data_IF_049789244275
#
_entry.id   IF_049789244275
#
_cell.length_a   1.000
_cell.length_b   1.000
_cell.length_c   1.000
_cell.angle_alpha   90.00
_cell.angle_beta   90.00
_cell.angle_gamma   90.00
#
_symmetry.space_group_name_H-M   'P 1'
#
loop_
_entity.id
_entity.type
_entity.pdbx_description
1 polymer ?
#
# COMPACT_ATOMS: atom_id res chain seq x y z
N UNK A 1 -2.13 -1.45 -2.00
CA UNK A 1 -1.70 -1.89 -3.44
C UNK A 1 -0.31 -2.26 -3.47
N UNK A 2 0.50 -2.30 -4.45
CA UNK A 2 1.53 -3.35 -4.56
C UNK A 2 3.27 -2.95 -3.30
N UNK A 3 3.08 -1.42 -3.76
CA UNK A 3 3.96 -0.79 -3.15
C UNK A 3 3.84 -0.80 -1.61
N UNK A 4 2.79 -1.16 -0.86
CA UNK A 4 2.08 -1.43 0.37
C UNK A 4 3.30 -2.51 1.09
N UNK A 5 3.54 -3.45 0.57
CA UNK A 5 4.14 -4.65 0.36
C UNK A 5 5.80 -4.57 0.57
N UNK A 6 5.94 -3.47 -0.28
CA UNK A 6 8.12 -3.28 0.28
C UNK A 6 8.47 -3.62 1.28
N UNK A 7 9.42 -4.39 1.74
CA UNK A 7 10.30 -4.00 2.89
C UNK A 7 10.99 -2.83 2.83
N UNK A 8 10.62 -1.57 3.90
CA UNK A 8 11.27 -0.68 3.74
C UNK A 8 13.18 -0.44 4.18
N UNK A 9 13.74 -0.90 3.46
CA UNK A 9 14.75 -0.08 3.01
C UNK A 9 15.37 0.98 3.25
N UNK A 10 16.20 1.39 3.53
CA UNK A 10 16.83 2.53 3.60
C UNK A 10 16.22 3.35 2.11
N UNK A 11 16.84 2.84 1.16
CA UNK A 11 15.93 3.51 -0.20
C UNK A 11 14.50 3.53 -0.41
N UNK A 12 13.87 2.69 0.24
CA UNK A 12 12.29 2.75 -0.02
C UNK A 12 11.74 4.07 1.42
N UNK A 13 12.75 3.90 1.99
CA UNK A 13 12.44 4.98 2.90
C UNK A 13 12.61 6.99 3.23
N UNK A 14 13.35 6.63 2.23
CA UNK A 14 13.93 8.25 1.44
C UNK A 14 13.12 8.26 -0.04
N UNK A 15 12.45 7.06 -0.38
CA UNK A 15 11.40 7.51 -1.19
C UNK A 15 10.06 7.70 -0.77
N UNK A 16 9.46 7.39 0.50
CA UNK A 16 8.90 7.54 0.83
C UNK A 16 9.11 9.08 1.84
N UNK A 17 9.60 9.63 2.20
CA UNK A 17 10.41 10.90 2.66
C UNK A 17 9.72 11.89 1.81
N UNK A 18 10.27 11.33 0.22
CA UNK A 18 9.58 12.19 -0.79
C UNK A 18 8.54 12.53 -1.61
N UNK A 19 7.82 11.59 -1.15
CA UNK A 19 6.23 11.78 -1.42
C UNK A 19 5.60 13.07 -1.06
N UNK A 20 4.45 13.48 -1.25
CA UNK A 20 3.54 13.80 -0.69
C UNK A 20 2.91 13.78 0.25
N UNK A 21 2.99 14.23 1.54
CA UNK A 21 2.22 13.27 2.92
C UNK A 21 1.13 12.99 2.99
N UNK A 22 -0.20 13.82 2.21
CA UNK A 22 -1.37 13.13 1.69
C UNK A 22 -1.07 11.63 1.12
N UNK A 23 -0.30 10.93 0.27
CA UNK A 23 -0.09 10.00 0.13
C UNK A 23 0.85 9.32 0.63
N UNK A 24 1.49 9.48 1.38
CA UNK A 24 2.06 8.91 2.54
C UNK A 24 0.98 8.28 3.82
N UNK A 25 0.27 9.41 3.77
CA UNK A 25 -0.85 8.68 5.08
C UNK A 25 -2.17 8.09 4.14
N UNK A 26 -2.48 7.78 3.08
CA UNK A 26 -3.78 7.03 2.47
C UNK A 26 -2.66 5.91 2.66
N UNK A 27 -1.40 5.49 2.08
CA UNK A 27 -0.61 4.14 2.24
C UNK A 27 -0.64 4.13 3.87
N UNK A 28 -0.81 4.23 5.00
CA UNK A 28 -0.45 4.41 6.16
C UNK A 28 -2.28 3.72 6.17
N UNK A 29 -3.22 4.46 6.07
CA UNK A 29 -4.74 4.49 6.43
C UNK A 29 -4.59 2.47 5.60
N UNK A 30 -3.79 2.21 4.24
CA UNK A 30 -4.29 1.04 3.63
C UNK A 30 -3.83 -0.29 4.75
N UNK A 31 -2.29 0.12 5.06
CA UNK A 31 -1.49 -0.82 6.06
C UNK A 31 -2.27 -0.88 7.25
N UNK A 32 -3.09 0.51 7.75
CA UNK A 32 -3.85 -0.14 9.37
C UNK A 32 -4.96 -1.20 8.68
N UNK A 33 -5.53 -0.99 7.73
CA UNK A 33 -6.77 -1.04 7.54
C UNK A 33 -6.57 -2.59 7.60
N UNK A 34 -4.80 -3.60 6.58
CA UNK A 34 -4.92 -4.56 6.36
C UNK A 34 -4.32 -5.36 7.59
N UNK A 35 -3.80 -4.65 8.78
CA UNK A 35 -3.34 -5.09 10.13
C UNK A 35 -4.55 -5.39 10.66
N UNK A 36 -5.72 -4.54 10.85
CA UNK A 36 -6.77 -4.82 11.68
C UNK A 36 -7.49 -6.09 11.05
N UNK A 37 -7.58 -6.34 9.58
CA UNK A 37 -8.22 -7.77 9.13
C UNK A 37 -7.94 -8.68 9.75
N UNK A 38 -6.14 -8.68 9.56
CA UNK A 38 -5.33 -9.79 9.92
C UNK A 38 -5.46 -10.12 11.80
N UNK A 39 -5.52 -9.33 11.87
CA UNK A 39 -6.09 -9.23 13.59
C UNK A 39 -7.31 -10.31 13.63
N UNK A 40 -8.25 -10.06 12.82
CA UNK A 40 -9.46 -11.14 12.69
C UNK A 40 -9.59 -11.80 11.95
N UNK A 41 -8.48 -11.84 11.58
CA UNK A 41 -8.68 -13.35 9.81
C UNK A 41 -9.68 -12.97 9.78
N UNK A 42 -10.12 -11.92 8.93
CA UNK A 42 -11.14 -11.78 8.28
C UNK A 42 -10.25 -11.01 6.53
N UNK A 43 -11.37 -10.75 5.57
CA UNK A 43 -10.98 -10.22 4.04
C UNK A 43 -11.81 -9.12 3.94
N UNK A 44 -11.57 -8.51 3.20
CA UNK A 44 -12.31 -7.45 2.57
C UNK A 44 -13.53 -7.83 1.46
N UNK A 45 -14.70 -7.53 1.51
CA UNK A 45 -15.54 -7.95 0.62
C UNK A 45 -14.96 -7.74 -0.62
N UNK A 46 -15.21 -9.26 -1.56
CA UNK A 46 -14.48 -8.79 -2.92
C UNK A 46 -14.93 -7.54 -3.85
N UNK A 47 -16.03 -6.64 -3.62
CA UNK A 47 -15.86 -5.15 -4.52
C UNK A 47 -14.96 -4.19 -4.27
N UNK A 48 -14.43 -4.72 -3.06
CA UNK A 48 -13.11 -3.32 -2.41
C UNK A 48 -11.83 -4.07 -2.49
N UNK A 49 -11.33 -5.25 -3.00
CA UNK A 49 -10.44 -5.57 -3.66
C UNK A 49 -9.94 -5.07 -4.35
N UNK A 50 -8.04 -4.25 -4.42
CA UNK A 50 -7.79 -3.98 -5.07
C UNK A 50 -7.35 -4.66 -6.59
N UNK A 51 -8.07 -3.99 -7.60
CA UNK A 51 -8.19 -4.53 -9.15
C UNK A 51 -6.80 -4.81 -9.53
N UNK A 52 -6.40 -5.54 -10.15
CA UNK A 52 -5.15 -5.64 -11.00
C UNK A 52 -5.08 -4.56 -11.60
N UNK A 53 -5.51 -4.06 -12.73
CA UNK A 53 -5.29 -2.99 -13.77
C UNK A 53 -5.14 -1.12 -12.71
N UNK A 54 -5.85 -1.54 -11.54
CA UNK A 54 -5.74 0.11 -10.80
C UNK A 54 -4.43 0.01 -10.35
N UNK A 55 -3.62 -1.42 -9.87
CA UNK A 55 -2.09 -1.77 -9.53
C UNK A 55 -0.78 -0.51 -10.57
N UNK A 56 -0.52 0.24 -10.62
CA UNK A 56 0.64 0.59 -11.58
C UNK A 56 1.56 -0.31 -11.83
N UNK A 57 1.46 -0.93 -12.72
CA UNK A 57 2.85 -1.19 -13.70
C UNK A 57 3.52 -0.18 -13.94
N UNK A 58 4.30 0.16 -12.85
CA UNK A 58 5.53 1.56 -12.99
C UNK A 58 6.24 1.52 -14.10
N UNK A 59 6.44 1.36 -15.32
CA UNK A 59 6.93 1.14 -17.12
C UNK A 59 8.52 1.87 -15.58
N UNK A 60 9.05 0.34 -15.44
CA UNK A 60 10.65 1.09 -15.58
C UNK A 60 10.48 0.59 -16.99
N UNK A 61 10.96 1.53 -17.57
CA UNK A 61 11.61 1.75 -18.67
C UNK A 61 13.21 2.48 -18.27
#
# INVERSE_FOLDING_TARGET
MRDDCLHETPAVKEALRRLDPDIVDERNFRIVRAGYLTLQKDVLPKEQWTKLKDVSCSNLS
#
